data_IF_222526562512
#
_entry.id   IF_222526562512
#
_cell.length_a   1.000
_cell.length_b   1.000
_cell.length_c   1.000
_cell.angle_alpha   90.00
_cell.angle_beta   90.00
_cell.angle_gamma   90.00
#
_symmetry.space_group_name_H-M   'P 1'
#
loop_
_entity.id
_entity.type
_entity.pdbx_description
1 polymer ?
#
# COMPACT_ATOMS: atom_id res chain seq x y z
N UNK A 1 -62.45 -25.40 -8.18
CA UNK A 1 -61.46 -26.37 -7.71
C UNK A 1 -60.12 -26.67 -8.81
N UNK A 2 -60.05 -27.00 -9.85
CA UNK A 2 -59.11 -27.48 -10.69
C UNK A 2 -57.79 -26.41 -10.43
N UNK A 3 -57.49 -25.21 -9.98
CA UNK A 3 -56.21 -24.79 -10.48
C UNK A 3 -55.39 -24.50 -9.15
N UNK A 4 -55.91 -24.93 -7.66
CA UNK A 4 -54.92 -25.31 -6.43
C UNK A 4 -54.12 -26.54 -6.73
N UNK A 5 -54.43 -27.62 -7.34
CA UNK A 5 -53.96 -28.56 -7.72
C UNK A 5 -52.81 -28.70 -8.68
N UNK A 6 -53.03 -27.61 -9.66
CA UNK A 6 -51.82 -27.53 -10.76
C UNK A 6 -50.74 -26.33 -9.83
N UNK A 7 -50.45 -25.72 -9.16
CA UNK A 7 -49.91 -25.00 -8.35
C UNK A 7 -48.96 -25.64 -7.64
N UNK A 8 -49.81 -27.00 -7.02
CA UNK A 8 -48.88 -27.64 -5.98
C UNK A 8 -48.29 -28.79 -6.90
N UNK A 9 -48.68 -29.16 -8.12
CA UNK A 9 -47.78 -29.97 -8.90
C UNK A 9 -46.62 -29.09 -9.72
N UNK A 10 -46.73 -28.49 -9.97
CA UNK A 10 -45.87 -27.20 -10.50
C UNK A 10 -44.68 -26.14 -8.72
N UNK A 11 -45.09 -27.08 -8.27
CA UNK A 11 -43.97 -26.75 -6.84
C UNK A 11 -43.59 -27.70 -6.25
N UNK A 12 -43.84 -28.96 -6.47
CA UNK A 12 -43.00 -30.03 -6.14
C UNK A 12 -42.54 -30.53 -6.99
N UNK A 13 -41.98 -29.75 -8.36
CA UNK A 13 -41.13 -30.35 -9.81
C UNK A 13 -39.81 -29.00 -9.10
N UNK A 14 -39.99 -28.04 -8.47
CA UNK A 14 -39.38 -27.01 -8.39
C UNK A 14 -38.49 -27.83 -6.82
N UNK A 15 -38.68 -28.13 -6.28
CA UNK A 15 -37.61 -29.09 -4.86
C UNK A 15 -37.97 -30.49 -5.12
N UNK A 16 -36.64 -30.33 -6.51
CA UNK A 16 -35.42 -30.91 -6.66
C UNK A 16 -34.33 -31.22 -6.81
N UNK A 17 -33.41 -30.80 -5.13
CA UNK A 17 -32.03 -30.49 -5.26
C UNK A 17 -31.21 -31.40 -6.07
N UNK A 18 -30.99 -30.83 -7.16
CA UNK A 18 -30.15 -31.73 -8.37
C UNK A 18 -28.84 -32.53 -7.25
N UNK A 19 -28.99 -33.35 -7.19
CA UNK A 19 -27.72 -33.83 -5.85
C UNK A 19 -26.26 -34.41 -7.30
N UNK A 20 -26.02 -33.07 -8.06
CA UNK A 20 -24.94 -32.96 -8.75
C UNK A 20 -24.42 -31.42 -7.80
N UNK A 21 -25.24 -30.23 -7.80
CA UNK A 21 -24.74 -29.27 -7.31
C UNK A 21 -24.11 -28.88 -6.32
N UNK A 22 -23.58 -29.91 -5.71
CA UNK A 22 -22.61 -29.10 -3.78
C UNK A 22 -21.58 -29.38 -4.45
N UNK A 23 -21.14 -30.55 -5.49
CA UNK A 23 -19.33 -30.49 -6.00
C UNK A 23 -19.32 -29.35 -6.90
N UNK A 24 -20.72 -28.79 -7.82
CA UNK A 24 -20.18 -27.55 -8.57
C UNK A 24 -19.95 -26.61 -7.89
N UNK A 25 -20.88 -26.60 -6.43
CA UNK A 25 -20.72 -25.44 -5.71
C UNK A 25 -19.17 -25.07 -4.83
N UNK A 26 -18.91 -26.32 -4.11
CA UNK A 26 -17.96 -26.25 -3.70
C UNK A 26 -16.62 -26.66 -4.64
N UNK A 27 -16.54 -26.87 -5.74
CA UNK A 27 -15.42 -26.26 -6.68
C UNK A 27 -15.29 -25.23 -7.61
N UNK A 28 -16.54 -24.14 -7.16
CA UNK A 28 -16.73 -22.93 -7.92
C UNK A 28 -16.19 -21.34 -6.41
N UNK A 29 -16.20 -22.23 -5.32
CA UNK A 29 -16.10 -21.71 -3.94
C UNK A 29 -14.38 -22.05 -3.84
N UNK A 30 -14.18 -23.01 -4.56
CA UNK A 30 -12.33 -23.15 -4.36
C UNK A 30 -12.05 -22.47 -5.17
N UNK A 31 -12.25 -22.48 -6.42
CA UNK A 31 -11.63 -21.15 -7.78
C UNK A 31 -11.80 -20.21 -7.30
N UNK A 32 -12.83 -19.23 -6.45
CA UNK A 32 -13.17 -18.05 -5.92
C UNK A 32 -12.18 -18.32 -4.70
N UNK A 33 -11.55 -19.04 -3.74
CA UNK A 33 -10.59 -18.58 -2.62
C UNK A 33 -9.12 -19.02 -3.73
N UNK A 34 -9.40 -19.30 -4.57
CA UNK A 34 -7.61 -19.49 -5.25
C UNK A 34 -7.60 -18.12 -5.65
N UNK A 35 -8.59 -17.64 -6.62
CA UNK A 35 -8.76 -16.68 -7.48
C UNK A 35 -8.11 -15.39 -6.01
N UNK A 36 -9.06 -15.14 -5.50
CA UNK A 36 -9.12 -14.51 -3.98
C UNK A 36 -7.42 -13.95 -3.35
N UNK A 37 -6.86 -15.45 -3.30
CA UNK A 37 -5.95 -15.49 -2.70
C UNK A 37 -4.69 -15.15 -3.64
N UNK A 38 -4.89 -15.30 -5.26
CA UNK A 38 -4.06 -14.90 -6.12
C UNK A 38 -3.66 -13.54 -6.42
N UNK A 39 -5.03 -12.84 -6.15
CA UNK A 39 -5.54 -10.95 -6.52
C UNK A 39 -4.92 -10.66 -5.24
N UNK A 40 -4.92 -10.76 -3.38
CA UNK A 40 -4.56 -10.62 -2.86
C UNK A 40 -2.61 -11.01 -2.91
N UNK A 41 -2.56 -12.07 -3.44
CA UNK A 41 -0.69 -11.94 -3.68
C UNK A 41 -0.04 -11.07 -4.47
N UNK A 42 -1.12 -11.21 -5.44
CA UNK A 42 -1.05 -9.66 -6.45
C UNK A 42 -0.99 -8.09 -5.89
N UNK A 43 -1.61 -7.88 -5.59
CA UNK A 43 -1.97 -6.81 -4.75
C UNK A 43 -0.60 -6.74 -3.51
N UNK A 44 -0.65 -7.70 -2.80
CA UNK A 44 0.50 -7.39 -1.94
C UNK A 44 2.32 -7.70 -2.52
N UNK A 45 2.26 -8.19 -4.13
CA UNK A 45 3.54 -8.13 -4.62
C UNK A 45 3.42 -6.99 -5.29
N UNK A 46 2.35 -5.99 -5.75
CA UNK A 46 2.62 -4.35 -5.98
C UNK A 46 3.07 -3.66 -4.87
N UNK A 47 1.93 -4.04 -4.23
CA UNK A 47 2.20 -2.74 -2.93
C UNK A 47 3.11 -2.51 -2.47
N UNK A 48 3.96 -3.61 -2.46
CA UNK A 48 5.73 -3.55 -1.79
C UNK A 48 6.34 -2.62 -2.14
N UNK A 49 5.91 -2.24 -3.23
CA UNK A 49 7.28 -1.60 -4.37
C UNK A 49 7.10 -0.16 -3.97
N UNK A 50 5.53 0.58 -3.44
CA UNK A 50 5.58 2.13 -3.68
C UNK A 50 4.93 2.62 -2.02
N UNK A 51 5.95 1.98 -1.23
CA UNK A 51 5.81 2.46 0.45
C UNK A 51 6.85 3.32 0.62
N UNK A 52 7.80 3.94 0.12
CA UNK A 52 8.78 5.11 0.42
C UNK A 52 8.57 6.09 0.44
N UNK A 53 8.22 6.74 -1.05
CA UNK A 53 7.83 8.06 -1.29
C UNK A 53 6.66 8.28 -0.87
N UNK A 54 6.00 7.37 -0.43
CA UNK A 54 4.19 8.39 -0.16
C UNK A 54 4.27 8.07 1.33
N UNK A 55 5.02 7.49 1.79
CA UNK A 55 4.83 7.59 3.85
C UNK A 55 5.92 9.37 4.14
N UNK A 56 6.91 9.78 2.94
CA UNK A 56 7.35 11.20 2.55
C UNK A 56 6.45 12.28 2.71
N UNK A 57 5.11 11.97 1.71
CA UNK A 57 4.63 12.77 0.77
C UNK A 57 3.55 13.19 2.09
N UNK A 58 2.99 12.58 3.01
CA UNK A 58 2.20 13.20 4.74
C UNK A 58 3.27 13.48 5.62
N UNK A 59 4.52 13.29 5.32
CA UNK A 59 5.29 14.47 6.36
C UNK A 59 5.61 15.73 5.73
N UNK A 60 5.22 16.07 4.51
CA UNK A 60 5.64 17.51 3.63
C UNK A 60 4.11 17.91 3.64
N UNK A 61 3.58 17.27 4.06
CA UNK A 61 1.60 18.12 4.27
C UNK A 61 1.77 19.30 5.51
N UNK A 62 2.74 19.00 6.58
CA UNK A 62 3.03 19.76 8.04
C UNK A 62 3.79 21.05 7.75
N UNK A 63 4.35 21.02 6.61
CA UNK A 63 5.64 22.12 6.84
C UNK A 63 5.40 23.34 6.03
N UNK A 64 5.64 24.72 6.44
CA UNK A 64 5.42 25.67 6.16
C UNK A 64 6.24 26.13 5.05
N UNK A 65 5.46 27.29 4.34
CA UNK A 65 6.08 27.74 2.93
C UNK A 65 8.39 28.29 2.85
N UNK A 66 8.10 28.10 4.23
CA UNK A 66 10.10 28.64 4.55
C UNK A 66 10.92 27.15 5.08
N UNK A 67 10.37 25.85 4.69
CA UNK A 67 11.31 24.74 5.01
C UNK A 67 10.44 23.54 3.98
N UNK A 68 10.56 23.83 2.64
CA UNK A 68 9.94 22.91 2.02
C UNK A 68 11.13 21.81 1.29
N UNK A 69 11.98 21.45 2.96
CA UNK A 69 12.93 20.24 2.61
C UNK A 69 13.00 19.63 4.05
N UNK A 70 13.06 17.99 3.99
CA UNK A 70 13.35 17.52 5.08
C UNK A 70 14.23 16.21 4.63
N UNK A 71 14.69 16.24 6.41
CA UNK A 71 15.79 14.91 6.11
C UNK A 71 15.74 13.87 5.89
N UNK A 72 15.95 12.72 5.54
CA UNK A 72 15.60 11.31 5.10
C UNK A 72 16.29 10.68 6.43
N UNK A 73 15.14 9.76 6.84
CA UNK A 73 15.40 9.08 8.38
C UNK A 73 16.35 8.17 8.01
N UNK A 74 16.66 7.47 7.31
CA UNK A 74 17.88 6.44 7.29
C UNK A 74 18.67 6.96 6.46
N UNK A 75 19.18 7.88 5.93
CA UNK A 75 20.41 8.09 5.08
C UNK A 75 20.22 9.85 5.41
N UNK A 76 21.59 10.32 6.42
CA UNK A 76 22.39 11.81 5.92
C UNK A 76 22.71 12.41 5.44
N UNK A 77 22.74 11.24 4.35
CA UNK A 77 23.79 12.20 2.93
C UNK A 77 21.97 12.28 1.60
N UNK A 78 21.20 12.09 2.36
CA UNK A 78 19.47 12.48 1.61
C UNK A 78 18.58 13.11 2.47
N UNK A 79 17.77 13.60 1.60
CA UNK A 79 16.94 14.88 1.67
C UNK A 79 15.68 14.28 1.03
N UNK A 80 14.44 15.08 1.25
CA UNK A 80 13.33 14.77 0.37
C UNK A 80 12.98 16.64 0.63
N UNK A 81 12.44 16.88 -1.02
CA UNK A 81 12.21 18.02 -1.48
C UNK A 81 10.53 18.09 -1.68
N UNK A 82 9.72 18.78 -0.88
CA UNK A 82 8.24 18.69 -0.63
C UNK A 82 7.92 19.50 -2.01
N UNK A 83 7.59 18.88 -2.70
CA UNK A 83 6.76 19.09 -3.98
C UNK A 83 5.00 18.28 -3.51
N UNK A 84 4.42 19.79 -4.57
CA UNK A 84 2.61 19.47 -4.55
C UNK A 84 2.49 17.85 -4.96
N UNK A 85 3.15 17.10 -5.74
CA UNK A 85 2.88 15.84 -5.54
C UNK A 85 4.00 14.83 -6.84
N UNK A 86 4.36 14.06 -6.75
CA UNK A 86 4.95 13.68 -5.47
C UNK A 86 6.37 14.48 -4.84
N UNK A 87 6.65 14.16 -3.86
CA UNK A 87 8.10 14.46 -3.11
C UNK A 87 9.36 13.76 -4.07
N UNK A 88 10.41 14.53 -3.84
CA UNK A 88 11.36 14.26 -4.61
C UNK A 88 12.67 13.84 -3.65
N UNK A 89 13.19 12.89 -3.72
CA UNK A 89 14.60 12.13 -2.86
C UNK A 89 15.69 13.13 -3.52
N UNK A 90 16.86 13.72 -2.52
CA UNK A 90 17.75 14.13 -3.35
C UNK A 90 18.81 13.69 -2.69
N UNK A 91 19.83 13.66 -2.79
CA UNK A 91 21.05 13.59 -2.03
C UNK A 91 21.99 14.57 -2.03
N UNK A 92 22.89 14.99 -1.04
CA UNK A 92 23.87 15.52 -0.71
C UNK A 92 25.23 15.15 -1.43
N UNK A 93 26.44 16.12 -2.09
CA UNK A 93 27.52 15.83 -2.19
C UNK A 93 27.99 14.64 -0.95
N UNK A 94 29.51 14.09 -1.98
CA UNK A 94 30.11 13.29 -0.97
C UNK A 94 30.62 13.90 0.17
N UNK A 95 30.22 13.29 1.52
CA UNK A 95 31.01 13.43 2.43
C UNK A 95 29.77 14.21 3.52
N UNK A 96 28.83 15.00 2.33
CA UNK A 96 28.24 16.16 3.49
C UNK A 96 26.33 15.71 3.97
N UNK A 97 25.82 16.12 4.73
CA UNK A 97 25.16 15.60 5.74
C UNK A 97 24.07 16.72 5.25
N UNK A 98 22.30 16.38 5.23
CA UNK A 98 21.59 17.23 5.12
C UNK A 98 21.30 17.89 6.31
N UNK A 99 21.35 19.29 6.78
CA UNK A 99 20.77 20.19 7.86
C UNK A 99 19.57 20.69 7.88
N UNK A 100 18.92 19.87 8.15
CA UNK A 100 17.59 20.77 7.89
C UNK A 100 16.79 21.85 8.53
N UNK A 101 18.00 23.10 9.88
CA UNK A 101 17.31 23.57 10.16
C UNK A 101 17.52 25.03 9.10
N UNK A 102 18.82 25.00 8.67
CA UNK A 102 18.89 25.25 7.45
C UNK A 102 19.34 25.15 6.05
N UNK A 103 18.14 24.19 6.07
CA UNK A 103 17.74 23.83 4.63
C UNK A 103 18.72 23.61 3.60
N UNK A 104 20.39 23.16 4.25
CA UNK A 104 21.20 22.85 3.01
C UNK A 104 21.76 21.87 3.29
N UNK A 105 22.84 21.15 2.40
CA UNK A 105 24.18 20.02 2.50
C UNK A 105 25.18 20.72 3.54
N UNK A 106 25.30 20.63 4.70
CA UNK A 106 26.50 21.19 5.55
C UNK A 106 27.09 19.88 6.07
N UNK A 107 28.42 20.55 6.54
CA UNK A 107 29.17 19.04 7.44
C UNK A 107 28.52 18.15 8.19
N UNK A 108 28.78 17.13 8.65
CA UNK A 108 28.48 16.00 9.29
C UNK A 108 28.44 16.74 10.67
N UNK A 109 29.16 17.43 11.48
CA UNK A 109 29.62 18.03 12.99
C UNK A 109 28.50 19.25 13.05
N UNK A 110 27.99 19.82 12.07
CA UNK A 110 27.10 21.10 11.72
C UNK A 110 25.70 20.70 12.09
N UNK A 111 25.12 19.41 10.61
CA UNK A 111 23.72 18.82 10.56
C UNK A 111 23.58 18.01 11.71
N UNK A 112 24.27 17.76 12.58
CA UNK A 112 24.01 16.40 13.55
C UNK A 112 23.35 15.57 13.54
N UNK A 113 22.84 15.12 12.10
CA UNK A 113 22.22 14.17 11.85
C UNK A 113 22.38 13.10 12.90
N UNK A 114 21.04 12.33 13.20
CA UNK A 114 21.09 11.22 13.79
C UNK A 114 19.76 9.65 13.15
N UNK A 115 20.29 9.53 12.40
CA UNK A 115 19.52 7.93 11.55
C UNK A 115 18.21 7.61 12.60
N UNK A 116 17.21 7.00 11.90
CA UNK A 116 16.08 5.96 12.72
C UNK A 116 16.89 5.06 13.15
N UNK A 117 16.88 3.91 14.03
CA UNK A 117 16.97 2.60 14.29
C UNK A 117 15.68 1.93 14.22
N UNK A 118 16.18 1.14 13.17
CA UNK A 118 15.36 0.40 12.45
C UNK A 118 15.50 0.08 10.73
N UNK A 119 16.14 1.38 10.40
CA UNK A 119 17.09 1.46 8.78
C UNK A 119 17.22 -0.27 8.54
N UNK A 120 17.47 -0.87 7.45
CA UNK A 120 17.20 -2.06 6.57
C UNK A 120 19.57 -1.71 6.76
N UNK A 121 20.25 -2.42 7.25
CA UNK A 121 21.38 -1.89 6.03
C UNK A 121 21.51 -1.84 4.90
N UNK A 122 22.04 -0.47 4.32
CA UNK A 122 21.81 -0.40 2.88
C UNK A 122 23.65 -1.08 2.61
#
# INVERSE_FOLDING_TARGET
MKFKILAEILLRKWIEPRREMILTDLFLSFLALVFLVLVAFLIYVNCKSQQSLDAYAQDCELITENQPMIAHRCNCSSFIICTVNPPVLMSCPAGLHFNQKIQVCDYKMSAKCVPETGCPPS
#
